data_IF_190620913348
#
_entry.id   IF_190620913348
#
_cell.length_a   1.000
_cell.length_b   1.000
_cell.length_c   1.000
_cell.angle_alpha   90.00
_cell.angle_beta   90.00
_cell.angle_gamma   90.00
#
_symmetry.space_group_name_H-M   'P 1'
#
loop_
_entity.id
_entity.type
_entity.pdbx_description
1 polymer ?
#
# COMPACT_ATOMS: atom_id res chain seq x y z
N UNK A 1 10.85 -8.13 -21.35
CA UNK A 1 11.11 -6.76 -20.14
C UNK A 1 12.45 -6.87 -21.08
N UNK A 2 12.58 -6.26 -22.24
CA UNK A 2 14.43 -6.06 -22.53
C UNK A 2 14.66 -4.67 -22.11
N UNK A 3 15.34 -4.35 -21.13
CA UNK A 3 16.03 -2.74 -20.99
C UNK A 3 15.68 -2.65 -19.38
N UNK A 4 14.48 -3.32 -19.11
CA UNK A 4 13.74 -2.34 -17.42
C UNK A 4 15.24 -2.38 -16.70
N UNK A 5 16.17 -3.37 -16.37
CA UNK A 5 17.13 -3.19 -15.25
C UNK A 5 18.74 -1.82 -16.41
N UNK A 6 18.39 -1.54 -17.34
CA UNK A 6 19.20 -0.47 -18.03
C UNK A 6 18.61 0.80 -17.85
N UNK A 7 19.42 1.74 -16.83
CA UNK A 7 18.91 2.91 -16.49
C UNK A 7 19.01 3.96 -18.29
N UNK A 8 18.36 4.77 -18.33
CA UNK A 8 18.63 5.64 -19.91
C UNK A 8 19.24 6.70 -18.92
N UNK A 9 20.43 7.00 -19.58
CA UNK A 9 21.57 8.30 -19.29
C UNK A 9 20.82 9.60 -18.80
N UNK A 10 20.67 9.99 -17.70
CA UNK A 10 19.77 11.35 -17.29
C UNK A 10 18.58 10.91 -17.01
N UNK A 11 18.11 10.15 -17.08
CA UNK A 11 16.74 9.86 -16.30
C UNK A 11 16.59 9.21 -15.26
N UNK A 12 15.92 10.16 -14.68
CA UNK A 12 15.80 9.82 -12.85
C UNK A 12 15.05 8.51 -12.92
N UNK A 13 15.75 7.78 -11.71
CA UNK A 13 14.77 6.80 -11.30
C UNK A 13 13.79 7.21 -10.34
N UNK A 14 12.74 6.90 -10.35
CA UNK A 14 11.47 7.51 -9.41
C UNK A 14 10.74 6.54 -9.34
N UNK A 15 10.43 6.41 -7.88
CA UNK A 15 9.14 5.39 -7.12
C UNK A 15 7.91 6.19 -7.27
N UNK A 16 6.53 5.46 -7.23
CA UNK A 16 5.75 6.22 -7.51
C UNK A 16 4.33 5.18 -6.52
N UNK A 17 3.86 5.87 -5.47
CA UNK A 17 2.95 5.23 -4.86
C UNK A 17 1.61 5.48 -5.49
N UNK A 18 0.77 4.68 -5.77
CA UNK A 18 -0.41 4.66 -6.36
C UNK A 18 -1.79 3.77 -5.74
N UNK A 19 -2.25 4.51 -5.46
CA UNK A 19 -3.68 3.61 -4.58
C UNK A 19 -3.49 3.39 -3.27
N UNK A 20 -2.45 4.11 -2.67
CA UNK A 20 -2.05 4.42 -1.05
C UNK A 20 -3.24 5.04 0.06
N UNK A 21 -3.32 4.68 1.08
CA UNK A 21 -3.97 5.25 2.73
C UNK A 21 -2.70 5.19 3.48
N UNK A 22 -2.38 6.40 3.78
CA UNK A 22 -1.27 6.72 4.56
C UNK A 22 -1.87 7.38 5.56
N UNK A 23 -2.04 6.52 7.54
CA UNK A 23 -2.51 7.01 8.59
C UNK A 23 -1.85 7.38 9.74
N UNK A 24 -1.68 7.60 10.36
CA UNK A 24 -1.19 8.90 11.13
C UNK A 24 0.71 8.76 10.97
N UNK A 25 0.96 9.50 10.05
CA UNK A 25 2.16 9.26 9.41
C UNK A 25 2.24 10.97 9.08
N UNK A 26 3.48 11.22 10.34
CA UNK A 26 4.28 12.32 10.04
C UNK A 26 5.22 12.87 8.78
N UNK A 27 5.40 12.44 8.14
CA UNK A 27 5.82 12.34 6.43
C UNK A 27 5.63 11.33 5.72
N UNK A 28 4.73 11.33 4.85
CA UNK A 28 4.42 10.06 3.83
C UNK A 28 5.57 10.07 2.09
N UNK A 29 6.55 10.67 2.60
CA UNK A 29 7.65 10.23 1.42
C UNK A 29 8.70 11.14 1.77
N UNK A 30 10.13 10.05 1.26
CA UNK A 30 11.19 11.28 1.35
C UNK A 30 11.91 10.53 -0.12
N UNK A 31 12.86 10.84 -0.39
CA UNK A 31 13.81 11.01 -1.94
C UNK A 31 13.50 11.63 -2.75
N UNK A 32 13.03 10.40 -3.93
CA UNK A 32 12.55 10.36 -5.12
C UNK A 32 11.27 9.79 -5.26
N UNK A 33 10.58 9.62 -3.76
CA UNK A 33 8.60 9.26 -4.03
C UNK A 33 7.70 10.38 -4.74
N UNK A 34 7.07 9.95 -5.70
CA UNK A 34 6.11 10.40 -6.11
C UNK A 34 4.69 9.85 -5.10
N UNK A 35 4.14 10.87 -4.72
CA UNK A 35 2.70 11.06 -4.25
C UNK A 35 1.63 11.67 -4.55
N UNK A 36 1.30 11.08 -5.59
CA UNK A 36 0.20 12.23 -5.92
C UNK A 36 -0.98 11.76 -5.12
N UNK A 37 -1.63 12.94 -4.57
CA UNK A 37 -2.75 13.15 -3.51
C UNK A 37 -4.21 12.97 -4.54
N UNK A 38 -4.37 12.62 -5.72
CA UNK A 38 -5.50 12.69 -6.49
C UNK A 38 -5.36 10.60 -6.77
N UNK A 39 -4.30 10.05 -6.37
CA UNK A 39 -4.40 8.49 -6.09
C UNK A 39 -4.57 8.26 -5.32
N UNK A 40 -3.91 9.15 -3.83
CA UNK A 40 -3.20 8.58 -2.51
C UNK A 40 -3.52 9.36 -1.50
N UNK A 41 -4.57 9.28 -0.35
CA UNK A 41 -4.93 9.70 0.73
C UNK A 41 -4.11 9.77 1.87
N UNK A 42 -4.02 10.68 2.82
CA UNK A 42 -3.54 10.40 3.63
C UNK A 42 -3.88 11.00 5.13
N UNK A 43 -4.39 10.32 6.08
CA UNK A 43 -5.11 11.10 7.36
C UNK A 43 -4.50 10.69 9.07
N UNK A 44 -5.16 11.10 9.57
CA UNK A 44 -4.48 11.63 10.95
C UNK A 44 -5.45 10.42 12.35
N UNK A 45 -6.50 10.52 11.81
CA UNK A 45 -7.49 9.45 12.61
C UNK A 45 -7.99 8.11 11.71
N UNK A 46 -8.42 7.29 13.05
CA UNK A 46 -9.27 6.05 12.46
C UNK A 46 -10.02 6.33 11.14
N UNK A 47 -9.62 5.67 9.92
CA UNK A 47 -10.49 5.90 8.54
C UNK A 47 -11.60 5.11 8.50
N UNK A 48 -11.77 4.01 9.30
CA UNK A 48 -12.85 2.84 9.42
C UNK A 48 -12.15 1.60 9.88
N UNK A 49 -11.13 1.25 10.15
CA UNK A 49 -10.54 0.16 10.61
C UNK A 49 -11.47 -0.53 11.47
N UNK A 50 -11.59 -1.93 11.10
CA UNK A 50 -12.34 -3.05 12.31
C UNK A 50 -11.97 -2.62 13.96
N UNK A 51 -10.55 -3.01 14.27
CA UNK A 51 -10.13 -2.66 15.51
C UNK A 51 -8.73 -2.79 15.30
N UNK A 52 -8.22 -1.03 15.08
CA UNK A 52 -6.54 -1.03 15.60
C UNK A 52 -6.17 -1.51 16.76
N UNK A 53 -6.46 -1.57 18.09
CA UNK A 53 -6.31 -2.32 19.49
C UNK A 53 -5.76 -3.30 19.31
N UNK A 54 -6.68 -4.47 18.50
CA UNK A 54 -6.30 -5.57 18.18
C UNK A 54 -5.27 -6.27 16.92
N UNK A 55 -4.56 -4.95 16.40
CA UNK A 55 -3.92 -4.68 14.90
C UNK A 55 -5.09 -5.24 13.48
N UNK A 56 -5.86 -5.03 13.81
CA UNK A 56 -7.18 -5.66 12.85
C UNK A 56 -7.50 -4.54 12.01
N UNK A 57 -6.61 -4.23 10.74
CA UNK A 57 -6.66 -3.20 10.06
C UNK A 57 -7.52 -3.26 8.59
N UNK A 58 -8.53 -4.51 8.77
CA UNK A 58 -9.44 -4.67 7.39
C UNK A 58 -10.58 -3.68 7.61
N UNK A 59 -11.32 -2.63 6.65
CA UNK A 59 -12.04 -1.79 6.94
C UNK A 59 -13.48 -1.88 6.72
N UNK A 60 -14.23 -1.48 7.32
CA UNK A 60 -15.44 -1.27 7.36
C UNK A 60 -16.13 -1.32 6.01
N UNK A 61 -17.09 -1.60 5.65
CA UNK A 61 -18.06 -1.56 4.33
C UNK A 61 -18.37 -0.08 4.53
N UNK A 62 -18.23 0.68 5.26
CA UNK A 62 -18.95 2.00 5.43
C UNK A 62 -17.47 3.11 5.68
N UNK A 63 -15.93 2.93 5.70
CA UNK A 63 -15.02 3.40 5.36
C UNK A 63 -14.79 4.12 4.26
N UNK A 64 -14.75 5.85 5.14
CA UNK A 64 -14.18 6.99 4.83
C UNK A 64 -12.93 6.96 3.42
N UNK A 65 -12.39 5.76 3.31
CA UNK A 65 -11.08 5.52 2.24
C UNK A 65 -11.91 5.35 0.88
N UNK A 66 -13.24 4.86 1.04
CA UNK A 66 -14.05 4.25 0.12
C UNK A 66 -14.46 5.93 -0.97
N UNK A 67 -14.38 7.14 -0.17
CA UNK A 67 -15.15 8.06 -0.91
C UNK A 67 -14.03 8.78 -0.82
N UNK A 68 -13.18 9.24 -0.45
CA UNK A 68 -11.90 9.34 -0.80
C UNK A 68 -10.88 9.05 -1.85
N UNK A 69 -10.58 7.55 -2.14
CA UNK A 69 -10.22 6.77 -3.27
C UNK A 69 -10.96 5.86 -3.64
N UNK A 70 -12.20 6.36 -4.44
CA UNK A 70 -13.01 5.40 -5.31
C UNK A 70 -12.50 3.75 -5.50
N UNK A 71 -10.99 4.22 -6.08
CA UNK A 71 -10.20 2.63 -6.84
C UNK A 71 -9.58 2.17 -5.76
N UNK A 72 -9.78 2.34 -3.94
CA UNK A 72 -9.37 1.73 -3.17
C UNK A 72 -9.99 -0.07 -3.42
N UNK A 73 -9.33 -0.92 -3.10
CA UNK A 73 -9.74 -2.36 -2.94
C UNK A 73 -9.28 -2.68 -1.32
N UNK A 74 -9.86 -3.03 -0.65
CA UNK A 74 -10.37 -4.03 0.55
C UNK A 74 -8.64 -4.39 0.44
N UNK A 75 -7.70 -4.84 1.02
CA UNK A 75 -6.08 -5.32 0.98
C UNK A 75 -6.89 -7.39 1.52
N UNK A 76 -6.58 -7.83 0.54
CA UNK A 76 -7.35 -9.41 0.96
C UNK A 76 -6.15 -9.96 2.14
N UNK A 77 -6.14 -9.65 3.05
CA UNK A 77 -5.30 -9.88 4.62
C UNK A 77 -5.11 -11.67 4.74
N UNK A 78 -5.81 -12.56 4.17
CA UNK A 78 -6.20 -13.61 4.27
C UNK A 78 -5.37 -14.66 2.94
N UNK A 79 -5.23 -14.15 2.19
CA UNK A 79 -4.74 -14.31 0.78
C UNK A 79 -3.26 -14.01 0.20
N UNK A 80 -2.66 -13.03 1.54
CA UNK A 80 -1.36 -12.55 1.05
C UNK A 80 -0.30 -12.62 2.01
N UNK A 81 0.91 -13.10 2.56
CA UNK A 81 2.07 -13.28 3.40
C UNK A 81 3.04 -14.61 2.45
N UNK A 82 3.03 -15.35 3.99
CA UNK A 82 3.83 -16.57 3.93
C UNK A 82 2.90 -17.48 2.87
N UNK A 83 3.09 -17.98 1.73
CA UNK A 83 1.93 -19.33 1.06
C UNK A 83 2.73 -20.56 1.37
N UNK A 84 2.30 -21.93 1.21
CA UNK A 84 3.20 -23.22 0.68
C UNK A 84 2.92 -22.84 -0.81
N UNK A 85 4.05 -23.33 -1.62
CA UNK A 85 3.79 -23.54 -2.95
C UNK A 85 5.26 -25.00 -2.91
N UNK A 86 5.04 -25.39 -4.22
CA UNK A 86 6.23 -26.28 -4.39
C UNK A 86 7.35 -26.11 -4.54
N UNK A 87 7.89 -24.71 -4.38
CA UNK A 87 9.03 -24.29 -4.39
C UNK A 87 9.55 -23.18 -3.08
N UNK A 88 8.84 -23.25 -2.18
CA UNK A 88 8.68 -22.98 -0.90
C UNK A 88 7.57 -23.81 -0.16
N UNK A 89 8.08 -25.52 0.17
CA UNK A 89 7.71 -26.18 0.51
C UNK A 89 6.97 -25.93 2.12
N UNK A 90 8.22 -25.39 3.09
CA UNK A 90 7.94 -25.13 4.44
C UNK A 90 7.78 -23.82 4.19
N UNK A 91 7.37 -23.23 5.38
CA UNK A 91 7.07 -22.32 6.19
C UNK A 91 7.78 -22.02 7.20
N UNK A 92 9.08 -21.15 7.42
CA UNK A 92 9.55 -20.75 8.44
C UNK A 92 9.39 -20.17 9.31
N UNK A 93 8.86 -20.33 10.63
CA UNK A 93 8.21 -18.89 11.50
C UNK A 93 9.10 -18.07 11.22
#
# INVERSE_FOLDING_TARGET
LVGFMDPQPGQPRISRAVNNVFVNCAEIKSGNWQVNPNTNWSTDHDPGFVSTPENNFLLKPDSEIFSHLPAFQPIPFDQIGLMKDPFRPDLKP
#
